data_IF_024071522490
#
_entry.id   IF_024071522490
#
_cell.length_a   1.000
_cell.length_b   1.000
_cell.length_c   1.000
_cell.angle_alpha   90.00
_cell.angle_beta   90.00
_cell.angle_gamma   90.00
#
_symmetry.space_group_name_H-M   'P 1'
#
loop_
_entity.id
_entity.type
_entity.pdbx_description
1 polymer ?
#
# COMPACT_ATOMS: atom_id res chain seq x y z
N UNK A 1 -28.55 14.26 -10.21
CA UNK A 1 -26.85 14.92 -9.79
C UNK A 1 -26.36 14.98 -8.16
N UNK A 2 -25.48 13.80 -8.10
CA UNK A 2 -24.27 14.25 -6.88
C UNK A 2 -23.24 15.21 -6.91
N UNK A 3 -23.27 16.03 -6.68
CA UNK A 3 -21.70 17.12 -6.94
C UNK A 3 -20.76 16.11 -5.66
N UNK A 4 -19.74 15.85 -5.85
CA UNK A 4 -18.75 15.33 -4.91
C UNK A 4 -18.11 16.63 -4.92
N UNK A 5 -18.24 17.47 -4.05
CA UNK A 5 -17.45 18.63 -3.54
C UNK A 5 -16.07 18.00 -3.42
N UNK A 6 -14.94 18.31 -3.67
CA UNK A 6 -13.52 17.77 -3.78
C UNK A 6 -12.64 19.23 -2.81
N UNK A 7 -13.03 18.83 -1.50
CA UNK A 7 -12.33 19.47 -0.71
C UNK A 7 -10.71 19.51 -1.00
N UNK A 8 -10.29 20.45 -1.45
CA UNK A 8 -8.85 20.72 -1.50
C UNK A 8 -7.77 20.93 -0.01
N UNK A 9 -8.77 20.46 1.16
CA UNK A 9 -8.17 20.13 2.06
C UNK A 9 -7.66 19.01 2.58
N UNK A 10 -8.32 17.65 2.08
CA UNK A 10 -8.17 16.74 2.45
C UNK A 10 -6.84 16.51 1.88
N UNK A 11 -6.16 15.66 2.82
CA UNK A 11 -4.17 15.17 2.59
C UNK A 11 -4.65 13.77 1.70
N UNK A 12 -3.79 13.82 1.10
CA UNK A 12 -4.06 12.01 0.18
C UNK A 12 -3.96 11.53 1.13
N UNK A 13 -5.18 10.45 1.03
CA UNK A 13 -5.84 9.13 1.63
C UNK A 13 -4.98 8.18 1.13
N UNK A 14 -4.39 7.44 2.24
CA UNK A 14 -2.99 6.49 1.99
C UNK A 14 -2.78 5.12 2.75
N UNK A 15 -2.87 4.30 2.56
CA UNK A 15 -2.10 2.67 2.95
C UNK A 15 -0.97 2.78 3.18
N UNK A 16 -0.58 2.37 4.81
CA UNK A 16 0.55 1.60 5.35
C UNK A 16 0.51 0.60 5.07
N UNK A 17 1.45 0.34 3.72
CA UNK A 17 1.84 -0.81 2.95
C UNK A 17 3.50 -1.65 4.00
N UNK A 18 2.96 -2.81 4.40
CA UNK A 18 3.85 -3.96 5.05
C UNK A 18 4.90 -4.70 3.82
N UNK A 19 5.78 -4.36 3.73
CA UNK A 19 6.79 -5.29 2.58
C UNK A 19 7.96 -5.75 3.45
N UNK A 20 8.50 -7.02 3.10
CA UNK A 20 9.15 -7.49 3.58
C UNK A 20 10.85 -7.59 2.68
N UNK A 21 11.59 -6.36 3.09
CA UNK A 21 12.72 -6.09 1.96
C UNK A 21 14.02 -7.26 2.59
N UNK A 22 14.78 -7.72 1.74
CA UNK A 22 16.08 -8.72 2.43
C UNK A 22 16.82 -7.29 2.52
N UNK A 23 17.93 -7.37 3.65
CA UNK A 23 19.03 -6.61 3.94
C UNK A 23 20.23 -6.95 4.61
N UNK A 24 21.11 -6.66 4.24
CA UNK A 24 22.25 -6.77 4.90
C UNK A 24 22.65 -6.40 6.30
N UNK A 25 23.26 -6.51 7.55
CA UNK A 25 23.26 -6.17 8.80
C UNK A 25 24.02 -6.59 9.63
N UNK A 26 24.97 -5.75 10.69
CA UNK A 26 25.45 -6.12 11.60
C UNK A 26 25.13 -6.65 13.01
N UNK A 27 25.71 -8.02 13.33
CA UNK A 27 25.03 -8.50 14.47
C UNK A 27 26.07 -8.46 15.31
N UNK A 28 26.24 -8.47 16.36
CA UNK A 28 27.05 -8.92 17.69
C UNK A 28 26.53 -10.49 18.41
N UNK A 29 27.73 -11.02 18.32
CA UNK A 29 27.04 -11.82 18.64
C UNK A 29 28.50 -12.55 19.88
N UNK A 30 28.21 -13.21 20.77
CA UNK A 30 29.33 -13.81 21.63
C UNK A 30 29.76 -15.19 21.38
N UNK A 31 31.36 -15.30 21.14
CA UNK A 31 31.69 -16.59 21.16
C UNK A 31 32.36 -16.67 22.15
N UNK A 32 31.86 -17.99 22.08
CA UNK A 32 33.09 -18.43 23.90
C UNK A 32 34.04 -19.09 23.01
N UNK A 33 35.63 -18.73 23.23
CA UNK A 33 36.93 -19.38 23.06
C UNK A 33 37.00 -19.63 24.62
N UNK A 34 38.29 -19.12 25.02
CA UNK A 34 38.73 -19.00 26.28
C UNK A 34 38.33 -18.26 27.52
N UNK A 35 37.70 -17.36 26.82
CA UNK A 35 36.81 -16.52 27.64
C UNK A 35 35.83 -15.69 26.07
N UNK A 36 34.42 -15.47 26.79
CA UNK A 36 33.81 -14.88 26.42
C UNK A 36 34.01 -13.42 25.33
N UNK A 37 33.98 -13.44 23.98
CA UNK A 37 34.27 -12.41 23.23
C UNK A 37 33.44 -12.03 22.39
N UNK A 38 32.66 -10.42 22.00
CA UNK A 38 31.87 -10.12 20.96
C UNK A 38 32.48 -10.37 19.60
N UNK A 39 32.31 -10.79 18.64
CA UNK A 39 32.28 -11.05 17.10
C UNK A 39 31.09 -10.10 16.67
N UNK A 40 31.64 -9.13 15.63
CA UNK A 40 30.62 -8.70 14.54
C UNK A 40 30.23 -9.76 13.62
N UNK A 41 29.51 -10.27 12.87
CA UNK A 41 29.42 -10.43 11.95
C UNK A 41 28.01 -9.97 10.83
N UNK A 42 28.42 -9.85 9.30
CA UNK A 42 27.19 -9.59 8.57
C UNK A 42 26.96 -10.37 7.98
N UNK A 43 25.46 -10.38 8.56
CA UNK A 43 23.99 -11.18 8.04
C UNK A 43 23.20 -10.85 7.15
N UNK A 44 22.43 -11.36 6.34
CA UNK A 44 22.00 -11.52 5.39
C UNK A 44 20.79 -11.93 5.72
N UNK A 45 19.47 -10.97 6.42
CA UNK A 45 18.34 -11.11 6.96
C UNK A 45 17.14 -10.20 6.29
N UNK A 46 15.99 -10.79 6.35
CA UNK A 46 14.58 -10.12 6.15
C UNK A 46 14.21 -8.86 7.33
N UNK A 47 13.72 -7.77 7.00
CA UNK A 47 13.79 -6.71 7.34
C UNK A 47 12.53 -6.15 7.24
N UNK A 48 11.41 -5.91 7.70
CA UNK A 48 10.52 -5.06 7.51
C UNK A 48 9.94 -3.73 7.50
N UNK A 49 9.91 -3.52 6.28
CA UNK A 49 9.75 -2.21 6.00
C UNK A 49 8.15 -1.78 5.83
N UNK A 50 7.45 -0.29 6.35
CA UNK A 50 6.14 0.11 6.21
C UNK A 50 6.65 1.46 5.66
N UNK A 51 5.61 1.14 4.28
CA UNK A 51 5.98 2.44 3.27
C UNK A 51 4.58 2.84 3.37
N UNK A 52 3.90 4.39 3.07
CA UNK A 52 3.39 4.84 3.30
C UNK A 52 3.08 5.25 1.42
N UNK A 53 1.79 4.68 1.00
CA UNK A 53 1.34 4.27 -0.49
C UNK A 53 -0.27 5.31 -0.31
N UNK A 54 0.00 6.35 -1.14
CA UNK A 54 -1.32 7.26 -1.45
C UNK A 54 -2.25 6.24 -2.21
N UNK A 55 -3.38 6.21 -1.91
CA UNK A 55 -4.57 5.96 -2.63
C UNK A 55 -4.83 6.42 -4.30
N UNK A 56 -4.53 6.27 -4.89
CA UNK A 56 -4.93 6.60 -6.81
C UNK A 56 -6.25 7.24 -6.82
N UNK A 57 -6.59 8.59 -6.96
CA UNK A 57 -7.90 9.36 -7.56
C UNK A 57 -8.97 8.14 -8.09
N UNK A 58 -10.06 8.65 -8.06
CA UNK A 58 -10.96 7.52 -8.26
C UNK A 58 -11.00 8.07 -10.46
N UNK A 59 -11.02 6.95 -11.08
CA UNK A 59 -11.45 7.70 -12.78
C UNK A 59 -12.32 8.50 -12.86
N UNK A 60 -12.11 9.63 -13.26
CA UNK A 60 -13.08 10.74 -13.49
C UNK A 60 -14.14 10.65 -14.27
N UNK A 61 -14.41 9.15 -14.90
CA UNK A 61 -15.02 8.78 -15.95
C UNK A 61 -15.79 7.50 -15.46
N UNK A 62 -16.72 7.10 -14.79
CA UNK A 62 -17.90 5.75 -14.37
C UNK A 62 -18.00 5.83 -15.85
N UNK A 63 -18.29 4.38 -16.43
CA UNK A 63 -19.18 4.30 -17.71
C UNK A 63 -20.36 4.08 -16.95
N UNK A 64 -20.69 5.23 -17.67
CA UNK A 64 -22.56 5.49 -17.95
C UNK A 64 -23.16 4.04 -18.06
N UNK A 65 -23.93 3.52 -17.18
CA UNK A 65 -24.44 2.38 -17.79
C UNK A 65 -25.87 3.37 -18.29
N UNK A 66 -25.48 2.70 -19.25
CA UNK A 66 -27.18 3.77 -20.52
C UNK A 66 -27.99 2.41 -20.16
N UNK A 67 -28.88 2.99 -18.87
CA UNK A 67 -30.16 2.22 -19.64
C UNK A 67 -31.19 2.18 -20.51
N UNK A 68 -31.17 0.85 -21.10
CA UNK A 68 -31.91 0.96 -22.08
C UNK A 68 -33.56 0.85 -21.84
N UNK A 69 -33.59 2.57 -22.36
CA UNK A 69 -35.34 2.93 -21.87
C UNK A 69 -36.19 2.30 -22.71
N UNK A 70 -36.86 0.96 -21.85
CA UNK A 70 -37.73 0.08 -22.32
C UNK A 70 -39.06 0.81 -22.79
N UNK A 71 -39.20 1.19 -24.19
CA UNK A 71 -39.96 1.46 -24.43
C UNK A 71 -41.18 0.95 -25.07
N UNK A 72 -42.12 0.06 -23.68
CA UNK A 72 -43.39 0.21 -24.35
C UNK A 72 -43.98 -0.06 -25.46
N UNK A 73 -44.49 0.07 -27.17
CA UNK A 73 -45.14 0.13 -27.92
C UNK A 73 -46.45 -0.26 -27.44
N UNK A 74 -47.39 0.71 -26.87
CA UNK A 74 -48.94 0.61 -26.77
C UNK A 74 -49.30 0.51 -28.12
N UNK A 75 -49.46 -0.87 -28.88
CA UNK A 75 -50.46 -0.78 -29.86
C UNK A 75 -52.27 -0.67 -29.72
N UNK A 76 -52.46 -0.06 -30.30
CA UNK A 76 -54.19 -0.04 -30.22
C UNK A 76 -54.63 -1.17 -30.59
#
# INVERSE_FOLDING_TARGET
>A
VIDITIDETKHPQGLWKKHTVWKARWIKEWKQEKVWKPFWKKVWGPVEIREWVPIPNPPKVLPVHEDPHFVAEERD
#
